data_IF_075694894375
#
_entry.id   IF_075694894375
#
_cell.length_a   1.000
_cell.length_b   1.000
_cell.length_c   1.000
_cell.angle_alpha   90.00
_cell.angle_beta   90.00
_cell.angle_gamma   90.00
#
_symmetry.space_group_name_H-M   'P 1'
#
loop_
_entity.id
_entity.type
_entity.pdbx_description
1 polymer ?
#
# COMPACT_ATOMS: atom_id res chain seq x y z
N UNK A 1 -10.32 12.10 -19.47
CA UNK A 1 -10.56 10.39 -18.95
C UNK A 1 -9.38 11.26 -17.59
N UNK A 2 -9.71 10.20 -16.25
CA UNK A 2 -9.35 10.43 -15.09
C UNK A 2 -7.81 9.37 -15.14
N UNK A 3 -7.03 9.02 -14.62
CA UNK A 3 -6.00 7.92 -14.15
C UNK A 3 -5.46 8.39 -13.19
N UNK A 4 -5.39 7.59 -11.94
CA UNK A 4 -5.35 7.92 -10.82
C UNK A 4 -3.71 6.56 -10.28
N UNK A 5 -2.90 7.48 -9.81
CA UNK A 5 -1.84 6.64 -10.11
C UNK A 5 -1.45 6.79 -8.09
N UNK A 6 -2.27 5.37 -7.48
CA UNK A 6 -1.62 5.02 -6.35
C UNK A 6 -0.57 4.77 -6.25
N UNK A 7 0.27 5.39 -4.64
CA UNK A 7 1.61 4.85 -4.55
C UNK A 7 1.34 3.36 -3.92
N UNK A 8 2.80 3.19 -3.47
CA UNK A 8 3.45 1.72 -2.58
C UNK A 8 2.13 1.64 -1.16
N UNK A 9 1.69 0.91 -0.98
CA UNK A 9 1.57 0.84 0.38
C UNK A 9 2.05 1.21 1.72
N UNK A 10 1.62 1.58 2.96
CA UNK A 10 2.47 1.83 3.87
C UNK A 10 3.05 0.81 4.44
N UNK A 11 4.61 0.44 4.11
CA UNK A 11 5.18 -0.63 4.60
C UNK A 11 5.99 -0.48 6.19
N UNK A 12 5.53 0.73 6.32
CA UNK A 12 5.97 1.00 8.27
C UNK A 12 4.78 1.07 8.89
N UNK A 13 3.80 0.78 9.05
CA UNK A 13 2.54 0.69 9.26
C UNK A 13 2.56 -0.83 9.53
N UNK A 14 2.08 -1.30 7.74
CA UNK A 14 2.34 -2.93 7.51
C UNK A 14 2.93 -3.65 8.45
N UNK A 15 4.44 -3.32 8.78
CA UNK A 15 5.19 -4.08 9.87
C UNK A 15 4.88 -4.09 10.79
N UNK A 16 4.26 -2.99 11.83
CA UNK A 16 3.85 -3.25 12.69
C UNK A 16 2.88 -4.51 13.17
N UNK A 17 1.78 -4.65 11.93
CA UNK A 17 0.43 -5.78 11.92
C UNK A 17 1.35 -6.93 11.77
N UNK A 18 2.17 -6.99 10.92
CA UNK A 18 3.06 -8.68 10.43
C UNK A 18 4.00 -8.74 12.20
N UNK A 19 4.91 -8.06 12.79
CA UNK A 19 5.57 -8.02 14.12
C UNK A 19 4.56 -8.70 14.71
N UNK A 20 3.31 -8.08 14.63
CA UNK A 20 2.18 -8.84 15.92
C UNK A 20 2.11 -10.17 15.18
N UNK A 21 2.03 -10.58 13.99
CA UNK A 21 1.66 -11.70 13.67
C UNK A 21 2.65 -12.93 13.90
N UNK A 22 3.80 -11.95 13.53
CA UNK A 22 5.30 -12.68 13.98
C UNK A 22 5.30 -13.45 15.65
N UNK A 23 4.54 -12.62 16.57
CA UNK A 23 4.90 -12.74 17.99
C UNK A 23 3.67 -13.93 18.20
N UNK A 24 2.67 -13.56 17.64
CA UNK A 24 1.37 -14.66 17.68
C UNK A 24 1.67 -16.04 17.26
N UNK A 25 2.54 -16.09 16.55
CA UNK A 25 2.95 -17.60 15.74
C UNK A 25 3.88 -17.75 16.74
N UNK A 26 4.86 -17.21 17.65
CA UNK A 26 5.79 -17.75 18.33
C UNK A 26 5.01 -18.09 19.31
N UNK A 27 4.15 -17.77 19.98
CA UNK A 27 3.30 -18.27 20.98
C UNK A 27 2.52 -19.54 20.62
N UNK A 28 1.83 -19.67 19.32
CA UNK A 28 1.29 -20.92 19.03
C UNK A 28 1.59 -20.99 17.22
N UNK A 29 2.62 -22.35 16.79
CA UNK A 29 2.94 -22.26 15.56
C UNK A 29 1.45 -22.54 14.65
N UNK A 30 0.45 -22.95 15.23
CA UNK A 30 -0.86 -23.19 14.29
C UNK A 30 -0.90 -21.72 13.61
N UNK A 31 -0.77 -20.97 14.25
CA UNK A 31 -1.49 -19.13 13.81
C UNK A 31 -0.21 -19.11 13.02
N UNK A 32 -0.46 -18.83 11.39
CA UNK A 32 0.08 -18.33 10.43
C UNK A 32 1.17 -19.18 10.11
N UNK A 33 0.48 -20.29 9.74
CA UNK A 33 1.26 -21.49 9.15
C UNK A 33 2.44 -21.03 7.91
N UNK A 34 2.07 -20.08 7.10
CA UNK A 34 3.07 -19.98 6.02
C UNK A 34 4.04 -18.88 6.21
N UNK A 35 4.20 -18.02 7.37
CA UNK A 35 4.59 -16.40 7.73
C UNK A 35 6.04 -16.61 7.12
N UNK A 36 7.22 -17.92 7.51
CA UNK A 36 8.52 -17.99 7.56
C UNK A 36 8.60 -18.40 6.16
N UNK A 37 7.49 -19.12 5.36
CA UNK A 37 7.92 -18.63 3.86
C UNK A 37 7.93 -18.02 3.10
N UNK A 38 7.06 -16.86 3.71
CA UNK A 38 7.10 -14.94 3.06
C UNK A 38 9.26 -14.62 2.98
N UNK A 39 9.85 -15.32 4.08
CA UNK A 39 11.19 -14.69 4.22
C UNK A 39 11.97 -15.69 3.18
N UNK A 40 11.47 -16.50 2.47
CA UNK A 40 12.31 -17.80 1.53
C UNK A 40 12.52 -16.61 0.18
N UNK A 41 11.25 -16.00 -0.02
CA UNK A 41 10.98 -15.21 -1.25
C UNK A 41 11.07 -13.87 -1.24
N UNK A 42 11.40 -12.98 -0.18
CA UNK A 42 11.20 -11.67 0.31
C UNK A 42 12.01 -11.44 1.87
N UNK A 43 13.45 -11.22 1.63
CA UNK A 43 14.55 -11.27 1.94
C UNK A 43 14.39 -9.81 2.62
N UNK A 44 13.89 -9.04 2.40
CA UNK A 44 13.39 -7.94 2.80
C UNK A 44 12.17 -7.66 3.85
N UNK A 45 11.50 -8.76 3.47
CA UNK A 45 10.53 -8.59 4.83
C UNK A 45 10.99 -9.48 6.07
N UNK A 46 12.26 -9.80 6.29
CA UNK A 46 12.65 -10.13 7.73
C UNK A 46 13.03 -8.46 8.04
N UNK A 47 12.90 -8.40 9.90
CA UNK A 47 13.10 -7.39 10.90
C UNK A 47 14.27 -6.63 10.62
N UNK A 48 15.10 -7.19 10.11
CA UNK A 48 16.93 -6.63 9.63
C UNK A 48 16.57 -5.76 8.75
N UNK A 49 15.72 -5.82 7.31
CA UNK A 49 15.85 -5.26 6.33
C UNK A 49 14.63 -3.97 6.29
N UNK A 50 13.68 -4.29 7.37
CA UNK A 50 12.27 -3.72 6.92
C UNK A 50 12.58 -2.29 6.87
N UNK A 51 13.00 -1.71 7.62
CA UNK A 51 13.54 -0.28 7.41
C UNK A 51 13.91 0.04 5.76
N UNK A 52 15.07 -0.69 5.44
CA UNK A 52 15.11 -0.56 4.09
C UNK A 52 14.25 -0.71 3.26
N UNK A 53 13.76 -1.34 3.38
CA UNK A 53 12.26 -1.70 2.67
C UNK A 53 11.12 -0.53 2.76
N UNK A 54 10.60 -0.29 3.38
CA UNK A 54 9.95 0.71 3.91
C UNK A 54 10.61 2.56 3.41
N UNK A 55 12.15 2.72 3.59
CA UNK A 55 13.11 3.79 2.92
C UNK A 55 13.24 3.71 1.27
N UNK A 56 12.83 2.29 0.60
CA UNK A 56 12.62 2.07 -0.80
C UNK A 56 11.45 2.08 -1.23
N UNK A 57 10.23 2.10 -0.80
CA UNK A 57 9.06 2.17 -0.82
C UNK A 57 8.84 3.87 -0.94
N UNK A 58 9.17 4.40 0.45
CA UNK A 58 9.18 5.80 0.16
C UNK A 58 9.55 6.76 -0.89
N UNK A 59 11.03 6.23 -1.43
CA UNK A 59 11.73 6.92 -2.30
C UNK A 59 10.92 6.35 -3.81
N UNK A 60 10.54 5.49 -4.14
CA UNK A 60 9.57 5.07 -5.10
C UNK A 60 8.16 5.74 -4.90
N UNK A 61 7.66 5.94 -4.38
CA UNK A 61 6.44 6.75 -3.84
C UNK A 61 6.66 8.47 -4.11
N UNK A 62 7.83 8.91 -4.13
CA UNK A 62 7.94 10.40 -3.97
C UNK A 62 8.49 10.38 -5.79
N UNK A 63 9.22 9.59 -6.31
CA UNK A 63 9.29 9.16 -7.66
C UNK A 63 8.20 9.31 -8.81
N UNK A 64 7.18 8.40 -8.25
CA UNK A 64 5.90 8.30 -8.78
C UNK A 64 5.03 9.38 -8.78
N UNK A 65 5.05 9.93 -7.97
CA UNK A 65 4.59 11.75 -7.57
C UNK A 65 5.39 12.41 -8.31
N UNK A 66 6.34 12.41 -8.02
CA UNK A 66 7.11 13.36 -9.60
C UNK A 66 7.09 13.14 -11.21
N UNK A 67 6.61 12.01 -11.40
CA UNK A 67 6.96 11.57 -12.59
C UNK A 67 5.13 12.43 -13.11
N UNK A 68 4.12 11.83 -12.05
CA UNK A 68 3.07 12.26 -12.39
C UNK A 68 2.84 13.80 -12.77
N UNK A 69 3.34 14.54 -11.96
CA UNK A 69 3.46 16.23 -11.92
C UNK A 69 4.31 16.48 -13.62
N UNK A 70 5.31 15.85 -13.41
CA UNK A 70 6.40 16.01 -15.04
C UNK A 70 4.88 15.64 -16.20
N UNK A 71 4.20 14.51 -16.24
CA UNK A 71 3.62 14.59 -17.14
C UNK A 71 2.02 15.24 -17.36
N UNK A 72 1.77 15.50 -16.20
CA UNK A 72 0.90 16.57 -16.54
C UNK A 72 1.53 18.34 -16.82
N UNK A 73 2.59 18.32 -16.99
CA UNK A 73 3.12 19.46 -17.46
C UNK A 73 3.00 19.58 -19.14
N UNK A 74 3.43 18.20 -19.53
CA UNK A 74 3.35 17.96 -20.80
C UNK A 74 2.32 17.43 -21.01
N UNK A 75 1.13 17.35 -20.33
CA UNK A 75 -0.53 17.18 -20.98
C UNK A 75 -1.36 18.00 -20.58
N UNK A 76 -0.77 19.26 -20.20
CA UNK A 76 -1.69 20.54 -20.23
C UNK A 76 -2.53 20.73 -21.38
N UNK A 77 -2.11 20.85 -22.68
CA UNK A 77 -2.81 21.07 -23.53
C UNK A 77 -3.44 20.57 -24.14
N UNK A 78 -3.58 18.99 -23.71
CA UNK A 78 -4.69 18.09 -23.72
C UNK A 78 -6.27 18.72 -23.46
N UNK A 79 -6.24 19.08 -21.85
CA UNK A 79 -7.17 19.09 -21.51
C UNK A 79 -8.60 18.25 -21.14
N UNK A 80 -8.12 17.12 -22.08
CA UNK A 80 -9.54 15.23 -21.55
C UNK A 80 -8.98 14.54 -20.70
N UNK A 81 -7.52 14.99 -20.45
CA UNK A 81 -6.89 13.65 -19.53
C UNK A 81 -5.96 14.19 -18.00
N UNK A 82 -6.32 13.81 -17.18
CA UNK A 82 -6.50 14.13 -16.00
C UNK A 82 -5.36 13.30 -15.04
N UNK A 83 -3.90 13.74 -15.02
CA UNK A 83 -3.33 12.72 -14.43
C UNK A 83 -3.18 12.87 -12.85
N UNK A 84 -3.60 12.01 -11.73
CA UNK A 84 -3.56 12.17 -10.60
C UNK A 84 -2.69 11.18 -9.40
N UNK A 85 -1.55 11.75 -8.87
CA UNK A 85 -1.09 10.69 -7.61
C UNK A 85 -2.07 10.88 -6.61
N UNK A 86 -1.83 9.76 -5.75
CA UNK A 86 -2.48 9.31 -4.85
C UNK A 86 -1.57 8.91 -3.67
N UNK A 87 -1.62 9.54 -2.58
CA UNK A 87 -1.00 9.12 -1.36
C UNK A 87 -2.37 8.05 -0.50
N UNK A 88 -3.22 7.54 -1.52
CA UNK A 88 -4.42 7.22 0.08
C UNK A 88 -3.01 5.71 0.33
N UNK A 89 -3.36 4.71 -0.06
CA UNK A 89 -2.55 3.48 0.02
C UNK A 89 -1.19 3.72 0.90
N UNK A 90 -0.60 4.51 0.69
CA UNK A 90 0.66 4.94 1.34
C UNK A 90 0.10 5.47 2.47
N UNK A 91 -0.65 5.95 2.71
CA UNK A 91 -1.19 6.93 4.67
C UNK A 91 -1.95 5.68 4.95
N UNK A 92 -2.56 4.55 4.06
CA UNK A 92 -3.29 3.58 5.07
C UNK A 92 -2.48 3.24 6.63
N UNK A 93 -3.83 2.74 7.35
CA UNK A 93 -3.14 2.56 8.42
C UNK A 93 -3.13 0.68 8.59
N UNK A 94 -2.57 0.20 7.98
CA UNK A 94 -2.19 -1.47 8.35
C UNK A 94 -1.72 -2.07 9.32
N UNK A 95 -1.71 -1.28 10.75
CA UNK A 95 -0.58 -1.94 11.70
C UNK A 95 -1.46 -2.65 12.54
N UNK A 96 -2.55 -3.22 12.33
CA UNK A 96 -3.53 -4.25 12.66
C UNK A 96 -3.37 -5.76 12.35
N UNK A 97 -3.25 -6.77 12.87
CA UNK A 97 -2.58 -7.72 12.85
C UNK A 97 -3.87 -8.77 12.00
N UNK A 98 -5.14 -8.32 12.39
CA UNK A 98 -6.27 -8.73 11.55
C UNK A 98 -6.39 -8.14 10.35
N UNK A 99 -5.68 -7.18 9.90
CA UNK A 99 -5.92 -7.16 8.36
C UNK A 99 -4.62 -7.68 7.49
N UNK A 100 -4.18 -8.85 7.85
CA UNK A 100 -3.41 -10.01 7.39
C UNK A 100 -3.53 -10.79 7.69
N UNK A 101 -3.66 -11.69 6.06
CA UNK A 101 -4.40 -13.10 5.77
C UNK A 101 -3.50 -14.41 6.86
N UNK A 102 -4.44 -14.54 7.65
CA UNK A 102 -4.30 -15.37 8.60
C UNK A 102 -3.27 -16.99 8.54
N UNK A 103 -3.37 -16.74 7.03
CA UNK A 103 -2.37 -18.48 6.67
C UNK A 103 -0.83 -17.75 6.38
N UNK A 104 -0.41 -17.12 5.70
CA UNK A 104 0.87 -15.68 5.71
C UNK A 104 1.14 -15.05 6.13
N UNK A 105 0.30 -14.24 6.91
CA UNK A 105 0.23 -13.37 7.52
C UNK A 105 1.11 -11.95 6.57
N UNK A 106 0.78 -12.14 5.47
CA UNK A 106 1.44 -11.24 4.20
C UNK A 106 0.43 -10.44 3.49
N UNK A 107 -0.17 -11.21 3.11
CA UNK A 107 -1.34 -10.63 2.27
C UNK A 107 -2.60 -10.19 3.16
N UNK A 108 -2.71 -8.97 2.20
CA UNK A 108 -4.37 -8.14 2.74
C UNK A 108 -5.16 -9.51 3.43
N UNK A 109 -5.97 -9.61 4.47
CA UNK A 109 -7.16 -10.19 4.87
C UNK A 109 -8.56 -9.81 4.18
N UNK A 110 -9.14 -10.33 4.06
CA UNK A 110 -10.54 -9.73 3.79
C UNK A 110 -11.19 -8.15 4.49
N UNK A 111 -10.59 -8.25 5.70
CA UNK A 111 -10.84 -6.69 6.17
C UNK A 111 -9.31 -5.76 5.84
N UNK A 112 -8.75 -6.40 5.88
CA UNK A 112 -7.41 -5.32 5.13
C UNK A 112 -7.92 -4.76 3.58
N UNK A 113 -8.30 -5.91 3.01
CA UNK A 113 -8.75 -5.19 1.38
C UNK A 113 -10.10 -4.22 1.67
N UNK A 114 -10.82 -4.59 2.99
CA UNK A 114 -12.07 -3.34 2.82
C UNK A 114 -11.13 -2.42 3.22
N UNK A 115 -10.13 -2.35 4.32
CA UNK A 115 -9.58 -0.67 4.31
C UNK A 115 -8.98 0.24 3.53
N UNK A 116 -7.90 -1.38 2.61
CA UNK A 116 -7.64 -0.56 1.34
C UNK A 116 -8.29 0.07 0.63
N UNK A 117 -9.17 -0.45 0.12
CA UNK A 117 -10.55 -0.31 -0.77
C UNK A 117 -11.41 1.04 -0.55
N UNK A 118 -11.85 0.92 1.03
CA UNK A 118 -12.14 2.73 1.74
C UNK A 118 -11.32 3.81 1.05
N UNK A 119 -9.80 3.78 1.44
CA UNK A 119 -8.86 4.50 1.36
C UNK A 119 -8.95 5.48 0.13
N UNK A 120 -8.50 4.07 -0.89
CA UNK A 120 -8.59 4.37 -2.44
C UNK A 120 -9.68 4.96 -3.05
N UNK A 121 -10.91 4.70 -2.42
CA UNK A 121 -12.16 5.09 -2.89
C UNK A 121 -12.44 6.52 -2.52
N UNK A 122 -12.19 6.81 -1.24
CA UNK A 122 -12.53 8.00 -0.53
C UNK A 122 -11.52 9.32 -1.38
N UNK A 123 -10.36 8.17 -1.89
CA UNK A 123 -9.19 9.20 -2.52
C UNK A 123 -9.58 9.98 -4.12
N UNK A 124 -10.37 8.55 -4.55
CA UNK A 124 -11.41 9.58 -5.81
C UNK A 124 -12.25 10.60 -6.14
N UNK A 125 -12.77 11.28 -5.42
CA UNK A 125 -13.42 12.37 -5.40
C UNK A 125 -13.24 13.05 -6.84
N UNK A 126 -11.73 13.87 -6.38
CA UNK A 126 -11.80 14.84 -7.29
C UNK A 126 -11.51 14.42 -8.95
N UNK A 127 -11.17 12.87 -9.07
CA UNK A 127 -11.46 12.20 -10.21
C UNK A 127 -12.72 12.17 -10.60
N UNK A 128 -13.06 11.97 -10.00
CA UNK A 128 -14.72 11.60 -10.29
C UNK A 128 -15.28 13.05 -10.74
N UNK A 129 -15.12 14.37 -10.05
CA UNK A 129 -15.48 15.47 -10.56
C UNK A 129 -14.98 15.65 -11.91
N UNK A 130 -14.02 15.98 -12.04
CA UNK A 130 -12.90 16.04 -13.51
C UNK A 130 -13.94 15.38 -14.17
N UNK A 131 -14.34 14.22 -14.21
CA UNK A 131 -14.96 13.61 -15.21
C UNK A 131 -16.77 13.99 -15.56
N UNK A 132 -17.19 14.48 -14.10
CA UNK A 132 -18.51 15.24 -14.29
C UNK A 132 -19.11 13.74 -13.22
N UNK A 133 -18.59 13.18 -12.81
CA UNK A 133 -19.74 12.44 -11.63
C UNK A 133 -19.54 12.83 -10.21
N UNK A 134 -20.60 13.08 -9.85
CA UNK A 134 -20.93 13.17 -8.37
C UNK A 134 -21.62 12.79 -7.45
#
# INVERSE_FOLDING_TARGET
>A
MAIVVFGLINFESYFKGRAMAERLRKSDRRLYPHLETTYKYFISFHPAYRCNLTRLASIVNEELRGMVEELNRELHDAGHIQLRYSHALATADLGRVELLHPIDGWHASAEGHNVLAETAFSDLGPSLEFIGIH
#
